data_IF_743277867069
#
_entry.id   IF_743277867069
#
_cell.length_a   1.000
_cell.length_b   1.000
_cell.length_c   1.000
_cell.angle_alpha   90.00
_cell.angle_beta   90.00
_cell.angle_gamma   90.00
#
_symmetry.space_group_name_H-M   'P 1'
#
loop_
_entity.id
_entity.type
_entity.pdbx_description
1 polymer ?
#
# COMPACT_ATOMS: atom_id res chain seq x y z
N UNK A 1 -22.14 8.24 18.18
CA UNK A 1 -21.56 7.03 17.83
C UNK A 1 -22.01 6.69 16.26
N UNK A 2 -20.62 6.48 15.54
CA UNK A 2 -21.12 6.23 14.09
C UNK A 2 -20.45 4.37 14.19
N UNK A 3 -21.54 3.33 14.32
CA UNK A 3 -21.44 2.91 13.86
C UNK A 3 -20.83 2.33 12.69
N UNK A 4 -19.15 1.50 12.84
CA UNK A 4 -18.31 0.78 12.02
C UNK A 4 -19.00 -0.44 12.00
N UNK A 5 -20.30 -0.64 10.62
CA UNK A 5 -19.95 -1.90 10.13
C UNK A 5 -18.63 -2.86 10.31
N UNK A 6 -18.66 -3.22 11.17
CA UNK A 6 -17.35 -4.19 11.01
C UNK A 6 -17.88 -5.82 10.36
N UNK A 7 -17.25 -5.91 9.39
CA UNK A 7 -17.66 -7.29 8.93
C UNK A 7 -17.56 -8.08 9.65
N UNK A 8 -18.39 -9.13 10.42
CA UNK A 8 -18.69 -9.99 11.49
C UNK A 8 -17.91 -11.32 11.01
N UNK A 9 -18.85 -11.63 10.24
CA UNK A 9 -18.43 -13.18 10.02
C UNK A 9 -17.93 -13.68 8.43
N UNK A 10 -17.13 -14.65 7.92
CA UNK A 10 -17.90 -15.07 6.13
C UNK A 10 -18.11 -16.51 6.46
N UNK A 11 -19.26 -16.85 5.84
CA UNK A 11 -19.84 -18.34 5.84
C UNK A 11 -18.93 -19.32 4.61
N UNK A 12 -18.90 -20.08 4.61
CA UNK A 12 -17.84 -20.97 3.81
C UNK A 12 -18.54 -22.03 3.82
N UNK A 13 -19.17 -22.27 2.62
CA UNK A 13 -19.70 -23.91 2.45
C UNK A 13 -18.53 -25.21 2.46
N UNK A 14 -18.98 -26.60 2.95
CA UNK A 14 -17.80 -27.10 2.58
C UNK A 14 -19.01 -28.27 2.51
N UNK A 15 -18.21 -29.69 1.87
CA UNK A 15 -18.55 -31.12 1.87
C UNK A 15 -18.56 -31.88 3.05
N UNK A 16 -17.76 -31.48 3.75
CA UNK A 16 -16.91 -32.71 4.33
C UNK A 16 -17.06 -31.93 6.42
N UNK A 17 -17.52 -31.82 7.26
CA UNK A 17 -17.24 -30.55 8.25
C UNK A 17 -16.12 -31.27 9.36
N UNK A 18 -15.59 -32.25 9.14
CA UNK A 18 -14.29 -32.94 9.58
C UNK A 18 -13.38 -32.59 8.88
N UNK A 19 -13.33 -32.91 7.79
CA UNK A 19 -11.99 -32.53 6.79
C UNK A 19 -11.86 -31.03 7.49
N UNK A 20 -13.08 -30.53 7.05
CA UNK A 20 -12.79 -28.94 7.08
C UNK A 20 -12.73 -28.37 8.40
N UNK A 21 -12.53 -28.43 9.34
CA UNK A 21 -12.98 -28.51 10.85
C UNK A 21 -10.59 -28.87 10.87
N UNK A 22 -10.38 -29.96 10.68
CA UNK A 22 -9.07 -30.35 10.47
C UNK A 22 -8.06 -29.15 9.57
N UNK A 23 -8.76 -29.17 8.30
CA UNK A 23 -7.92 -27.73 7.43
C UNK A 23 -7.84 -26.40 7.84
N UNK A 24 -9.18 -25.99 8.36
CA UNK A 24 -8.70 -24.67 9.24
C UNK A 24 -8.49 -24.35 10.82
N UNK A 25 -8.42 -25.22 11.37
CA UNK A 25 -8.04 -25.50 12.93
C UNK A 25 -6.48 -26.11 12.99
N UNK A 26 -6.09 -26.68 12.21
CA UNK A 26 -4.55 -27.43 12.30
C UNK A 26 -3.79 -26.99 11.19
N UNK A 27 -4.26 -26.73 9.52
CA UNK A 27 -3.57 -26.13 8.54
C UNK A 27 -3.55 -24.91 8.65
N UNK A 28 -4.56 -24.13 9.02
CA UNK A 28 -4.80 -22.35 9.19
C UNK A 28 -4.35 -22.17 10.32
N UNK A 29 -4.26 -22.47 10.96
CA UNK A 29 -4.20 -22.33 12.55
C UNK A 29 -5.40 -21.60 13.44
N UNK A 30 -6.41 -21.58 12.65
CA UNK A 30 -7.65 -20.65 13.51
C UNK A 30 -8.18 -21.12 14.59
N UNK A 31 -8.17 -20.38 15.49
CA UNK A 31 -8.88 -20.81 16.99
C UNK A 31 -10.35 -21.13 16.41
N UNK A 32 -10.17 -22.33 17.08
CA UNK A 32 -11.88 -23.14 17.28
C UNK A 32 -12.66 -22.28 18.20
N UNK A 33 -14.21 -21.74 18.26
CA UNK A 33 -15.00 -21.37 18.77
C UNK A 33 -16.01 -22.53 19.67
N UNK A 34 -16.84 -23.29 18.22
CA UNK A 34 -17.62 -24.24 18.55
C UNK A 34 -18.65 -24.26 17.60
N UNK A 35 -19.29 -25.63 17.78
CA UNK A 35 -20.59 -26.17 16.67
C UNK A 35 -21.88 -24.88 17.23
N UNK A 36 -22.20 -25.08 15.83
CA UNK A 36 -23.65 -24.93 15.43
C UNK A 36 -24.47 -23.56 16.69
N UNK A 37 -23.41 -22.44 16.37
CA UNK A 37 -23.64 -21.16 16.72
C UNK A 37 -24.33 -20.05 16.23
N UNK A 38 -24.80 -20.89 15.07
CA UNK A 38 -25.81 -19.58 14.34
C UNK A 38 -27.06 -19.70 13.44
N UNK A 39 -27.76 -19.38 14.60
CA UNK A 39 -29.14 -19.92 14.39
C UNK A 39 -29.65 -19.24 13.00
N UNK A 40 -30.19 -19.61 12.16
CA UNK A 40 -30.82 -19.70 10.99
C UNK A 40 -29.66 -20.91 9.46
N UNK A 41 -28.78 -21.17 10.19
CA UNK A 41 -27.73 -21.89 9.13
C UNK A 41 -28.31 -23.45 8.96
N UNK A 42 -28.92 -23.49 7.79
CA UNK A 42 -29.48 -25.18 8.01
C UNK A 42 -28.08 -25.84 7.51
N UNK A 43 -27.64 -27.20 8.79
CA UNK A 43 -26.71 -28.38 8.68
C UNK A 43 -26.38 -27.86 9.69
N UNK A 44 -25.08 -28.71 9.51
CA UNK A 44 -23.81 -28.91 10.58
C UNK A 44 -23.15 -27.80 10.55
N UNK A 45 -22.65 -27.11 11.38
CA UNK A 45 -21.71 -25.37 11.12
C UNK A 45 -20.19 -25.80 12.24
N UNK A 46 -19.68 -25.26 12.38
CA UNK A 46 -18.10 -25.25 13.21
C UNK A 46 -17.77 -23.47 12.71
N UNK A 47 -17.71 -22.94 13.26
CA UNK A 47 -16.93 -21.49 13.81
C UNK A 47 -15.52 -21.49 14.49
N UNK A 48 -14.77 -20.81 13.19
CA UNK A 48 -13.05 -19.96 13.91
C UNK A 48 -13.43 -18.83 13.98
N UNK A 49 -12.35 -18.38 14.46
CA UNK A 49 -12.08 -17.03 15.18
C UNK A 49 -10.80 -16.94 14.47
N UNK A 50 -10.45 -15.46 13.03
CA UNK A 50 -9.00 -15.48 12.73
C UNK A 50 -8.57 -13.98 13.79
N UNK A 51 -7.14 -14.25 13.22
CA UNK A 51 -6.40 -13.40 14.47
C UNK A 51 -6.87 -12.01 14.21
N UNK A 52 -7.86 -11.90 13.51
CA UNK A 52 -7.97 -10.04 13.30
C UNK A 52 -9.60 -9.85 14.15
N UNK A 53 -10.15 -10.93 14.64
CA UNK A 53 -11.31 -11.01 15.39
C UNK A 53 -12.14 -11.29 14.91
N UNK A 54 -12.18 -11.91 13.36
CA UNK A 54 -13.81 -11.64 12.65
C UNK A 54 -14.00 -13.63 12.40
N UNK A 55 -14.76 -14.05 12.59
CA UNK A 55 -15.21 -15.37 12.62
C UNK A 55 -15.19 -15.96 11.24
N UNK A 56 -14.92 -17.15 10.65
CA UNK A 56 -15.03 -18.33 10.05
C UNK A 56 -16.32 -18.96 10.22
N UNK A 57 -17.41 -19.30 9.04
CA UNK A 57 -18.50 -20.41 9.34
C UNK A 57 -18.34 -21.62 8.61
N UNK A 58 -17.68 -22.16 9.08
CA UNK A 58 -17.94 -23.66 7.64
C UNK A 58 -19.87 -23.80 7.86
N UNK A 59 -20.17 -24.18 6.96
CA UNK A 59 -21.76 -24.75 6.78
C UNK A 59 -21.22 -25.80 6.00
N UNK A 60 -22.20 -27.05 6.25
CA UNK A 60 -21.74 -28.47 5.55
C UNK A 60 -23.27 -28.52 4.74
N UNK A 61 -22.67 -28.60 3.45
CA UNK A 61 -23.83 -29.06 2.28
C UNK A 61 -23.50 -30.22 1.70
N UNK A 62 -24.58 -30.23 0.77
CA UNK A 62 -24.39 -32.21 -0.24
C UNK A 62 -23.16 -31.80 -1.05
N UNK A 63 -23.42 -30.61 -1.79
CA UNK A 63 -22.25 -30.32 -2.93
C UNK A 63 -21.85 -28.56 -2.53
N UNK A 64 -20.46 -28.67 -3.36
CA UNK A 64 -20.27 -26.91 -3.16
C UNK A 64 -19.65 -26.92 -4.47
N UNK A 65 -20.04 -25.99 -5.00
CA UNK A 65 -19.85 -25.49 -6.27
C UNK A 65 -19.01 -24.25 -6.56
N UNK A 66 -17.47 -25.16 -6.65
CA UNK A 66 -15.93 -24.28 -6.45
C UNK A 66 -16.48 -23.16 -7.67
N UNK A 67 -17.08 -23.06 -8.71
CA UNK A 67 -17.24 -22.48 -9.70
C UNK A 67 -17.78 -20.67 -9.43
N UNK A 68 -18.66 -21.02 -8.35
CA UNK A 68 -19.00 -19.79 -7.35
C UNK A 68 -18.27 -19.43 -6.59
N UNK A 69 -16.96 -19.90 -6.10
CA UNK A 69 -15.94 -19.24 -5.20
C UNK A 69 -15.72 -18.31 -5.10
N UNK A 70 -16.14 -17.22 -4.49
CA UNK A 70 -15.45 -15.37 -4.14
C UNK A 70 -14.18 -16.41 -3.42
N UNK A 71 -13.02 -15.09 -4.26
CA UNK A 71 -12.08 -15.03 -3.55
C UNK A 71 -11.81 -14.12 -2.48
N UNK A 72 -11.18 -15.21 -1.43
CA UNK A 72 -11.35 -14.48 -0.04
C UNK A 72 -9.57 -14.23 0.47
N UNK A 73 -9.54 -13.32 1.53
CA UNK A 73 -8.13 -13.19 1.91
C UNK A 73 -7.89 -13.58 3.09
N UNK A 74 -7.34 -14.02 3.68
CA UNK A 74 -6.80 -13.82 5.25
C UNK A 74 -5.49 -12.84 5.44
N UNK A 75 -6.11 -11.86 6.85
CA UNK A 75 -5.05 -11.49 6.90
C UNK A 75 -3.99 -11.94 8.43
N UNK A 76 -2.91 -12.01 8.37
CA UNK A 76 -1.94 -12.67 9.08
C UNK A 76 -0.88 -11.87 9.66
N UNK A 77 -0.27 -12.77 10.80
CA UNK A 77 0.88 -11.90 11.16
C UNK A 77 2.35 -12.17 10.07
N UNK A 78 3.43 -11.86 10.18
CA UNK A 78 4.36 -12.30 8.96
C UNK A 78 5.02 -13.79 9.62
N UNK A 79 5.04 -13.60 10.59
CA UNK A 79 5.34 -14.92 11.32
C UNK A 79 4.24 -15.88 10.82
N UNK A 80 2.92 -15.90 11.78
CA UNK A 80 1.38 -16.65 11.14
C UNK A 80 1.86 -16.77 9.78
N UNK A 81 1.59 -15.76 8.56
CA UNK A 81 2.37 -16.42 7.41
C UNK A 81 3.07 -17.54 7.42
N UNK A 82 4.18 -17.62 7.84
CA UNK A 82 5.74 -18.52 7.21
C UNK A 82 5.23 -19.97 8.15
N UNK A 83 4.55 -19.45 9.00
CA UNK A 83 4.02 -20.99 10.00
C UNK A 83 2.95 -21.52 8.89
N UNK A 84 1.60 -20.65 8.83
CA UNK A 84 0.54 -21.10 7.86
C UNK A 84 1.06 -21.73 6.40
N UNK A 85 2.26 -20.99 5.86
CA UNK A 85 2.66 -21.50 4.56
C UNK A 85 3.04 -22.83 4.55
N UNK A 86 3.96 -22.93 5.58
CA UNK A 86 4.78 -24.08 5.86
C UNK A 86 3.51 -25.62 6.22
N UNK A 87 2.45 -25.06 6.71
CA UNK A 87 1.49 -26.19 7.10
C UNK A 87 0.97 -26.51 5.81
N UNK A 88 0.32 -25.61 4.91
CA UNK A 88 -0.11 -25.48 3.88
C UNK A 88 0.92 -26.47 2.92
N UNK A 89 2.39 -26.08 2.82
CA UNK A 89 3.23 -27.07 1.97
C UNK A 89 2.97 -28.77 2.52
N UNK A 90 2.85 -29.26 3.73
CA UNK A 90 3.09 -30.28 4.16
C UNK A 90 1.74 -30.89 3.88
N UNK A 91 0.40 -30.14 3.70
CA UNK A 91 -0.86 -30.23 3.57
C UNK A 91 -0.75 -30.92 2.23
N UNK A 92 -0.10 -30.67 1.13
CA UNK A 92 0.45 -30.69 -0.52
C UNK A 92 -0.29 -29.41 -1.02
N UNK A 93 -0.87 -28.61 -0.42
CA UNK A 93 -1.95 -27.34 -1.21
C UNK A 93 -0.56 -27.09 -2.44
N UNK A 94 -1.41 -26.69 -3.33
CA UNK A 94 -0.53 -25.77 -4.68
C UNK A 94 -0.86 -24.69 -4.30
N UNK A 95 0.47 -23.99 -3.73
CA UNK A 95 0.72 -22.63 -3.45
C UNK A 95 1.35 -22.18 -4.56
N UNK A 96 1.17 -20.29 -4.93
CA UNK A 96 1.60 -19.09 -5.84
C UNK A 96 1.16 -18.14 -5.01
N UNK A 97 2.15 -16.98 -5.80
CA UNK A 97 2.03 -15.34 -5.53
C UNK A 97 1.41 -14.99 -6.86
N UNK A 98 0.09 -15.23 -6.82
CA UNK A 98 -0.40 -14.35 -7.86
C UNK A 98 -0.37 -12.47 -7.75
N UNK A 99 0.15 -12.08 -6.75
CA UNK A 99 0.87 -10.92 -6.19
C UNK A 99 1.89 -10.08 -6.26
N UNK A 100 2.61 -11.11 -6.70
CA UNK A 100 4.41 -10.99 -6.60
C UNK A 100 5.03 -9.74 -7.41
N UNK A 101 4.06 -8.95 -8.93
CA UNK A 101 4.74 -8.21 -9.15
C UNK A 101 4.08 -7.00 -8.43
N UNK A 102 3.14 -7.11 -7.58
CA UNK A 102 1.87 -6.26 -7.32
C UNK A 102 2.10 -5.61 -5.84
N UNK A 103 3.25 -6.29 -4.98
CA UNK A 103 2.88 -6.27 -3.39
C UNK A 103 4.26 -5.37 -3.25
N UNK A 104 3.93 -4.81 -2.63
CA UNK A 104 5.45 -4.01 -1.63
C UNK A 104 6.23 -4.88 -1.23
N UNK A 105 7.57 -4.43 -0.88
CA UNK A 105 8.69 -4.87 -0.33
C UNK A 105 8.35 -5.53 1.02
N UNK A 106 8.22 -6.36 1.56
CA UNK A 106 7.46 -7.10 2.52
C UNK A 106 6.26 -7.24 2.97
N UNK A 107 5.56 -7.26 1.79
CA UNK A 107 4.02 -7.86 1.95
C UNK A 107 4.58 -8.95 1.40
N UNK A 108 4.28 -10.21 1.67
CA UNK A 108 3.93 -11.69 1.80
C UNK A 108 2.13 -12.00 1.08
N UNK A 109 2.05 -12.68 -0.26
CA UNK A 109 0.87 -12.85 -0.42
C UNK A 109 1.02 -14.79 -0.87
N UNK A 110 0.29 -15.47 -0.60
CA UNK A 110 0.14 -17.01 -1.32
C UNK A 110 -1.72 -17.36 -1.37
N UNK A 111 -2.21 -17.78 -2.68
CA UNK A 111 -3.28 -18.45 -2.97
C UNK A 111 -3.06 -19.59 -3.33
N UNK A 112 -4.06 -20.17 -2.81
CA UNK A 112 -4.10 -21.81 -2.53
C UNK A 112 -5.50 -22.52 -2.56
N UNK A 113 -6.11 -23.45 -2.59
CA UNK A 113 -7.38 -24.13 -2.50
C UNK A 113 -7.60 -24.87 -1.14
N UNK A 114 -9.11 -24.65 -0.83
CA UNK A 114 -8.98 -25.44 0.13
C UNK A 114 -9.70 -26.76 0.12
N UNK A 115 -9.80 -27.92 0.99
CA UNK A 115 -10.35 -29.14 0.79
C UNK A 115 -11.27 -29.20 -0.40
N UNK A 116 -12.63 -28.60 -0.67
CA UNK A 116 -13.78 -27.93 -1.77
C UNK A 116 -13.22 -27.35 -2.91
N UNK A 117 -12.30 -27.19 -2.99
CA UNK A 117 -11.59 -26.29 -4.69
C UNK A 117 -11.72 -25.48 -4.68
N UNK A 118 -11.76 -24.42 -3.22
CA UNK A 118 -12.58 -22.61 -3.39
C UNK A 118 -10.88 -22.11 -3.10
N UNK A 119 -10.69 -21.00 -4.10
CA UNK A 119 -9.25 -20.79 -3.74
C UNK A 119 -9.61 -19.76 -2.52
N UNK A 120 -8.37 -19.33 -2.03
CA UNK A 120 -8.44 -18.54 -0.53
C UNK A 120 -6.94 -18.16 -1.35
N UNK A 121 -6.90 -16.98 -0.31
CA UNK A 121 -5.52 -16.44 -0.30
C UNK A 121 -4.94 -16.55 1.53
N UNK A 122 -3.63 -16.05 1.68
CA UNK A 122 -3.14 -15.69 2.92
C UNK A 122 -2.58 -14.39 2.72
N UNK A 123 -2.37 -13.58 3.55
CA UNK A 123 -1.47 -12.18 3.17
C UNK A 123 -1.00 -11.63 4.05
N UNK A 124 0.47 -11.87 4.30
CA UNK A 124 0.62 -10.63 5.46
C UNK A 124 1.64 -9.44 4.96
N UNK A 125 1.59 -8.24 5.97
CA UNK A 125 2.15 -7.31 5.72
C UNK A 125 3.53 -6.56 7.06
N UNK A 126 4.81 -6.63 6.35
CA UNK A 126 5.59 -6.53 7.20
C UNK A 126 5.84 -5.25 7.18
N UNK A 127 6.57 -4.65 8.08
CA UNK A 127 7.00 -2.85 8.34
C UNK A 127 7.37 -2.60 6.95
N UNK A 128 8.54 -3.24 6.45
CA UNK A 128 9.18 -2.95 5.04
C UNK A 128 8.43 -1.95 4.03
N UNK A 129 7.14 -2.83 4.30
CA UNK A 129 6.15 -2.47 3.16
C UNK A 129 5.52 -0.99 2.98
N UNK A 130 5.89 -0.36 4.42
CA UNK A 130 5.48 0.85 4.45
C UNK A 130 7.01 2.35 4.48
N UNK A 131 7.80 1.17 4.15
CA UNK A 131 9.18 1.84 3.69
C UNK A 131 8.79 2.75 2.18
N UNK A 132 9.93 3.75 2.38
CA UNK A 132 10.18 4.19 0.75
C UNK A 132 11.15 4.28 0.31
N UNK A 133 11.31 2.85 -0.39
CA UNK A 133 13.30 2.89 -0.37
C UNK A 133 13.68 4.01 -1.69
N UNK A 134 14.57 4.08 -1.73
CA UNK A 134 15.48 5.16 -2.66
C UNK A 134 15.64 4.64 -3.83
N UNK A 135 15.62 5.16 -4.86
CA UNK A 135 15.40 4.51 -6.85
C UNK A 135 17.16 4.15 -6.55
N UNK A 136 18.16 4.50 -5.88
CA UNK A 136 19.48 4.23 -6.03
C UNK A 136 19.98 4.16 -7.52
N UNK A 137 19.81 5.35 -8.39
CA UNK A 137 20.85 5.97 -9.22
C UNK A 137 21.45 6.82 -9.48
N UNK A 138 22.21 7.20 -8.74
CA UNK A 138 23.16 7.74 -8.31
C UNK A 138 22.54 9.20 -8.42
N UNK A 139 23.60 10.19 -8.73
CA UNK A 139 23.46 11.74 -8.91
C UNK A 139 22.61 11.69 -10.13
N UNK A 140 21.43 12.32 -10.36
CA UNK A 140 20.56 12.30 -12.00
C UNK A 140 20.58 14.40 -12.37
N UNK A 141 21.08 14.48 -13.41
CA UNK A 141 21.06 15.97 -13.66
C UNK A 141 19.84 15.27 -14.71
N UNK A 142 18.51 16.49 -13.63
CA UNK A 142 17.37 16.60 -14.07
C UNK A 142 17.01 17.73 -15.42
N UNK A 143 17.83 18.73 -15.59
CA UNK A 143 17.65 19.52 -16.83
C UNK A 143 18.52 21.08 -15.99
N UNK A 144 18.53 21.81 -16.65
CA UNK A 144 18.51 23.42 -16.56
C UNK A 144 17.34 23.74 -15.62
N UNK A 145 17.74 25.01 -14.93
CA UNK A 145 16.45 25.79 -14.17
C UNK A 145 14.62 25.89 -14.77
N UNK A 146 15.72 26.33 -15.96
CA UNK A 146 14.79 27.01 -17.16
C UNK A 146 13.80 25.82 -17.96
N UNK A 147 14.38 24.69 -17.96
CA UNK A 147 13.14 23.18 -17.96
C UNK A 147 12.08 23.13 -17.17
N UNK A 148 12.29 23.66 -16.03
CA UNK A 148 10.98 23.68 -15.25
C UNK A 148 10.17 24.92 -15.03
N UNK A 149 9.42 25.43 -16.48
CA UNK A 149 8.16 26.80 -16.04
C UNK A 149 7.88 26.60 -14.37
N UNK A 150 7.51 27.95 -14.01
CA UNK A 150 6.49 28.13 -12.95
C UNK A 150 5.15 26.68 -12.91
N UNK A 151 5.27 26.43 -11.83
CA UNK A 151 3.86 25.85 -11.59
C UNK A 151 3.87 24.40 -12.32
N UNK A 152 4.67 23.71 -13.15
CA UNK A 152 4.71 22.45 -13.67
C UNK A 152 5.56 21.53 -12.40
N UNK A 153 4.64 20.65 -13.36
CA UNK A 153 5.05 19.03 -12.61
C UNK A 153 6.11 18.02 -13.58
N UNK A 154 7.26 17.82 -14.03
CA UNK A 154 7.90 17.05 -14.83
C UNK A 154 8.47 15.68 -13.88
N UNK A 155 8.21 14.49 -15.31
CA UNK A 155 8.56 13.44 -14.18
C UNK A 155 9.67 13.21 -15.14
N UNK A 156 10.80 12.87 -14.12
CA UNK A 156 12.25 12.02 -14.69
C UNK A 156 12.03 10.26 -14.39
N UNK A 157 11.43 9.77 -15.57
CA UNK A 157 11.41 7.93 -15.61
C UNK A 157 13.00 7.78 -14.98
N UNK A 158 14.43 7.85 -15.65
CA UNK A 158 14.93 7.51 -15.22
C UNK A 158 15.31 7.72 -13.69
N UNK A 159 15.60 8.73 -12.70
CA UNK A 159 15.33 8.84 -11.39
C UNK A 159 14.35 8.61 -10.48
N UNK A 160 13.16 8.23 -11.40
CA UNK A 160 11.72 7.90 -10.70
C UNK A 160 11.16 8.98 -9.36
N UNK A 161 11.43 10.18 -10.19
CA UNK A 161 11.08 11.25 -9.20
C UNK A 161 10.24 11.82 -10.33
N UNK A 162 9.82 13.22 -9.74
CA UNK A 162 9.27 14.04 -10.11
C UNK A 162 9.71 15.72 -9.76
N UNK A 163 10.44 16.77 -10.51
CA UNK A 163 10.56 17.95 -10.70
C UNK A 163 9.34 18.74 -10.40
N UNK A 164 8.86 19.37 -9.00
CA UNK A 164 8.20 20.45 -9.27
C UNK A 164 8.69 21.61 -8.77
N UNK A 165 8.34 22.50 -9.57
CA UNK A 165 8.08 23.76 -9.62
C UNK A 165 7.20 24.91 -9.09
N UNK A 166 7.49 25.65 -7.88
CA UNK A 166 6.65 26.39 -7.31
C UNK A 166 7.29 28.15 -7.73
N UNK A 167 6.23 29.29 -6.86
CA UNK A 167 7.30 30.11 -6.74
C UNK A 167 7.65 30.13 -5.13
N UNK A 168 7.82 29.17 -4.70
CA UNK A 168 8.62 29.17 -3.27
C UNK A 168 10.07 28.18 -3.24
N UNK A 169 9.94 27.57 -4.66
CA UNK A 169 11.39 27.09 -5.04
C UNK A 169 10.97 25.89 -5.80
N UNK A 170 12.09 24.61 -6.20
CA UNK A 170 12.11 23.62 -6.30
C UNK A 170 11.71 22.27 -5.51
N UNK A 171 11.32 21.20 -5.71
CA UNK A 171 11.23 19.92 -5.03
C UNK A 171 11.66 18.74 -5.85
N UNK A 172 12.17 17.79 -5.56
CA UNK A 172 12.40 16.31 -6.36
C UNK A 172 11.54 15.42 -5.42
N UNK A 173 10.25 15.06 -5.90
CA UNK A 173 9.07 14.76 -5.24
C UNK A 173 9.66 12.96 -5.89
N UNK A 174 9.74 11.99 -4.61
CA UNK A 174 9.95 10.57 -5.27
C UNK A 174 8.57 9.86 -6.16
N UNK A 175 8.62 9.24 -7.05
CA UNK A 175 7.29 8.82 -7.41
C UNK A 175 7.16 7.15 -6.78
N UNK A 176 7.36 7.17 -5.34
CA UNK A 176 7.10 5.63 -4.75
C UNK A 176 6.04 6.33 -3.65
N UNK A 177 5.05 5.69 -3.82
CA UNK A 177 3.54 5.80 -2.64
C UNK A 177 4.14 5.32 -1.64
N UNK A 178 4.18 6.44 -0.39
CA UNK A 178 4.15 6.24 0.62
C UNK A 178 3.58 5.29 2.15
N UNK A 179 2.36 5.11 0.62
CA UNK A 179 1.44 3.71 1.81
C UNK A 179 2.25 2.57 1.45
N UNK A 180 2.58 2.10 0.39
CA UNK A 180 3.03 0.85 -0.13
C UNK A 180 3.79 0.82 -1.18
N UNK A 181 4.62 1.96 -1.01
CA UNK A 181 5.63 1.37 -2.40
C UNK A 181 5.41 1.27 -3.69
N UNK A 182 3.75 1.90 -4.34
CA UNK A 182 3.47 1.56 -5.40
C UNK A 182 3.70 3.04 -6.40
N UNK A 183 4.37 3.18 -7.88
CA UNK A 183 4.24 4.48 -7.92
C UNK A 183 2.72 5.55 -7.91
N UNK A 184 3.70 6.44 -7.89
CA UNK A 184 2.38 7.70 -7.90
C UNK A 184 2.15 8.58 -9.61
N UNK A 185 1.09 8.32 -9.96
CA UNK A 185 0.92 9.32 -11.58
C UNK A 185 0.76 10.98 -11.05
N UNK A 186 1.15 11.77 -11.82
CA UNK A 186 0.88 13.39 -11.41
C UNK A 186 -0.88 13.45 -12.46
N UNK A 187 -2.00 13.89 -11.81
CA UNK A 187 -3.00 14.17 -12.41
C UNK A 187 -3.14 15.91 -12.51
N UNK A 188 -2.74 16.97 -13.39
CA UNK A 188 -2.21 18.24 -13.81
C UNK A 188 -3.92 18.70 -13.70
N UNK A 189 -5.08 17.91 -14.32
CA UNK A 189 -6.51 18.52 -14.37
C UNK A 189 -6.90 18.71 -12.59
N UNK A 190 -6.55 17.76 -11.68
CA UNK A 190 -6.49 17.76 -10.08
C UNK A 190 -5.12 18.32 -9.56
N UNK A 191 -4.02 19.14 -9.96
CA UNK A 191 -2.97 19.57 -9.18
C UNK A 191 -2.97 18.35 -7.86
N UNK A 192 -2.89 16.97 -8.61
CA UNK A 192 -1.92 16.21 -7.40
C UNK A 192 -1.44 14.97 -7.87
N UNK A 193 -1.07 14.36 -6.70
CA UNK A 193 -0.41 13.03 -7.26
C UNK A 193 -1.39 11.92 -6.43
N UNK A 194 -1.88 10.73 -7.63
CA UNK A 194 -2.29 9.71 -7.51
C UNK A 194 -1.98 8.38 -7.62
N UNK A 195 -2.08 7.50 -6.74
CA UNK A 195 -1.85 6.18 -6.55
C UNK A 195 -2.89 5.60 -7.18
N UNK A 196 -2.51 4.59 -7.80
CA UNK A 196 -3.27 3.64 -9.10
C UNK A 196 -3.99 2.33 -8.06
N UNK A 197 -3.03 1.86 -7.10
CA UNK A 197 -3.28 0.63 -6.49
C UNK A 197 -4.08 0.69 -5.24
N UNK A 198 -3.84 1.59 -4.50
CA UNK A 198 -4.65 2.23 -2.96
C UNK A 198 -5.51 3.17 -3.07
N UNK A 199 -5.64 4.23 -4.39
CA UNK A 199 -6.17 5.10 -4.35
C UNK A 199 -6.24 6.37 -3.35
N UNK A 200 -4.63 6.30 -2.87
CA UNK A 200 -4.19 7.67 -1.90
C UNK A 200 -3.59 8.79 -2.95
N UNK A 201 -3.84 10.11 -2.40
CA UNK A 201 -3.99 11.08 -3.20
C UNK A 201 -2.99 11.55 -2.59
N UNK A 202 -1.78 12.96 -2.91
CA UNK A 202 -1.27 13.70 -2.58
C UNK A 202 -1.45 15.24 -2.92
N UNK A 203 -1.46 16.29 -2.43
CA UNK A 203 -1.51 17.61 -3.41
C UNK A 203 -0.23 17.57 -4.10
N UNK A 204 0.38 18.75 -4.87
CA UNK A 204 1.31 19.27 -6.00
C UNK A 204 2.57 19.07 -5.28
N UNK A 205 2.49 19.27 -3.79
CA UNK A 205 4.07 19.07 -2.73
C UNK A 205 4.38 17.74 -2.08
N UNK A 206 3.02 17.08 -2.25
CA UNK A 206 3.10 15.57 -1.85
C UNK A 206 2.87 15.45 -0.58
N UNK A 207 1.96 16.56 -0.18
CA UNK A 207 1.34 16.13 1.36
C UNK A 207 0.20 15.29 1.21
N UNK A 208 -0.18 14.32 2.33
CA UNK A 208 -1.18 13.15 1.71
C UNK A 208 -3.04 14.04 2.07
N UNK A 209 -3.75 13.59 1.63
CA UNK A 209 -5.08 14.41 1.43
C UNK A 209 -5.81 13.58 2.25
N UNK A 210 -5.31 12.75 3.11
CA UNK A 210 -6.81 11.88 4.06
C UNK A 210 -7.24 10.83 4.02
N UNK A 211 -7.26 9.99 2.34
CA UNK A 211 -7.93 9.05 2.48
C UNK A 211 -7.57 7.98 3.48
N UNK A 212 -6.34 7.45 3.40
CA UNK A 212 -5.71 6.34 4.28
C UNK A 212 -5.31 7.07 5.12
N UNK A 213 -5.44 6.79 6.83
CA UNK A 213 -5.36 6.88 7.94
C UNK A 213 -3.68 6.45 8.39
N UNK A 214 -2.96 7.89 8.44
CA UNK A 214 -1.46 7.54 8.93
C UNK A 214 -0.60 7.55 7.90
N UNK A 215 -1.12 7.83 6.70
CA UNK A 215 0.04 7.90 5.23
C UNK A 215 0.73 9.18 5.87
N UNK A 216 2.00 8.92 5.24
CA UNK A 216 2.86 10.39 5.61
C UNK A 216 2.80 10.82 4.02
N UNK A 217 2.99 11.96 3.70
CA UNK A 217 3.79 12.75 2.46
C UNK A 217 4.77 12.35 1.79
N UNK A 218 4.81 12.30 0.40
CA UNK A 218 5.43 11.56 -0.22
C UNK A 218 6.86 11.75 0.14
N UNK A 219 7.93 11.39 -0.05
CA UNK A 219 9.00 11.64 0.24
C UNK A 219 10.02 12.41 -0.97
N UNK A 220 11.10 13.02 -0.45
CA UNK A 220 11.76 13.65 -2.01
C UNK A 220 13.20 12.96 -1.46
N UNK A 221 14.08 13.61 -2.92
CA UNK A 221 15.46 13.44 -3.04
C UNK A 221 16.08 14.84 -2.72
N UNK A 222 17.24 14.64 -2.29
CA UNK A 222 17.91 15.71 -2.17
C UNK A 222 18.30 17.07 -3.69
N UNK A 223 18.33 18.03 -3.75
CA UNK A 223 18.37 18.95 -4.81
C UNK A 223 20.04 19.63 -4.72
N UNK A 224 20.93 19.52 -5.65
CA UNK A 224 22.00 20.53 -5.63
C UNK A 224 21.99 21.13 -6.91
N UNK A 225 22.35 22.40 -7.09
CA UNK A 225 22.53 23.00 -8.53
C UNK A 225 23.78 23.41 -8.49
N UNK A 226 24.30 22.97 -9.47
CA UNK A 226 26.02 22.68 -10.62
C UNK A 226 25.55 23.27 -12.11
N UNK A 227 26.23 24.94 -11.59
CA UNK A 227 26.40 25.65 -12.96
C UNK A 227 25.04 25.66 -13.70
N UNK A 228 24.10 25.82 -13.12
CA UNK A 228 22.40 26.08 -13.06
C UNK A 228 21.86 24.94 -13.87
N UNK A 229 22.56 23.47 -13.85
CA UNK A 229 21.88 22.56 -13.69
C UNK A 229 20.77 21.70 -11.93
N UNK A 230 19.83 21.57 -12.14
CA UNK A 230 19.32 20.86 -11.24
C UNK A 230 19.94 19.31 -11.32
N UNK A 231 20.39 19.12 -10.18
CA UNK A 231 21.22 17.58 -9.84
C UNK A 231 20.15 16.93 -8.70
N UNK A 232 19.99 15.77 -9.21
CA UNK A 232 18.53 15.19 -7.93
C UNK A 232 19.60 14.05 -7.50
N UNK A 233 20.01 14.29 -6.17
CA UNK A 233 20.44 12.66 -5.84
C UNK A 233 19.43 11.26 -5.22
N UNK A 234 19.22 10.22 -6.05
CA UNK A 234 18.77 9.14 -5.89
C UNK A 234 18.87 8.18 -4.86
N UNK A 235 19.90 8.25 -4.59
CA UNK A 235 20.37 7.13 -3.76
C UNK A 235 19.78 7.24 -1.64
N UNK A 236 19.32 8.26 -1.80
CA UNK A 236 18.44 8.92 -0.43
C UNK A 236 17.24 9.33 -0.83
N UNK A 237 15.98 8.86 0.14
CA UNK A 237 15.09 8.61 0.23
C UNK A 237 14.81 9.51 1.31
N UNK A 238 14.24 10.86 0.89
CA UNK A 238 14.03 11.30 2.35
C UNK A 238 12.99 11.62 2.79
N UNK A 239 12.64 10.93 3.82
CA UNK A 239 10.80 11.42 4.90
C UNK A 239 10.64 12.32 5.40
N UNK A 240 9.28 13.02 5.26
CA UNK A 240 9.27 14.33 5.34
C UNK A 240 7.90 14.57 6.58
N UNK A 241 8.00 14.84 7.21
CA UNK A 241 6.37 15.89 8.35
C UNK A 241 5.74 16.22 7.64
N UNK A 242 4.37 16.23 7.95
CA UNK A 242 3.24 17.08 7.40
C UNK A 242 3.71 18.22 7.04
N UNK A 243 4.28 19.10 8.43
CA UNK A 243 4.76 20.25 8.87
C UNK A 243 6.10 20.74 7.35
N UNK A 244 6.46 20.00 7.22
CA UNK A 244 7.43 19.84 6.70
C UNK A 244 7.60 19.50 4.97
N UNK A 245 6.43 19.07 4.52
CA UNK A 245 5.97 18.95 3.04
C UNK A 245 6.03 20.30 2.09
N UNK A 246 5.76 21.08 2.53
CA UNK A 246 6.03 22.32 1.84
C UNK A 246 7.17 23.31 1.82
N UNK A 247 7.85 22.63 2.68
CA UNK A 247 9.77 23.19 2.11
C UNK A 247 10.26 22.89 1.00
N UNK A 248 10.49 23.94 -0.25
CA UNK A 248 10.95 23.54 -1.04
C UNK A 248 12.33 24.28 -1.06
N UNK A 249 13.29 23.45 -1.91
CA UNK A 249 14.90 23.89 -2.18
C UNK A 249 14.75 25.33 -3.16
N UNK A 250 15.33 26.62 -2.21
CA UNK A 250 15.14 27.94 -2.63
C UNK A 250 15.86 27.99 -4.14
N UNK A 251 15.16 28.36 -5.26
CA UNK A 251 16.17 28.86 -6.46
C UNK A 251 16.85 30.09 -6.20
N UNK A 252 18.35 30.01 -6.43
CA UNK A 252 19.16 31.37 -6.53
C UNK A 252 19.05 31.85 -7.72
N UNK A 253 18.13 32.90 -8.27
CA UNK A 253 18.17 33.75 -9.25
C UNK A 253 16.81 35.13 -9.21
N UNK A 254 16.10 34.38 -8.42
CA UNK A 254 14.95 35.39 -8.67
C UNK A 254 15.15 36.64 -7.33
N UNK A 255 15.81 37.33 -6.70
CA UNK A 255 15.46 38.24 -5.85
C UNK A 255 15.21 39.55 -6.94
N UNK A 256 13.26 39.43 -7.04
CA UNK A 256 12.83 40.89 -7.26
C UNK A 256 13.55 41.69 -6.02
N UNK A 257 14.31 43.13 -6.55
CA UNK A 257 14.60 44.10 -6.01
C UNK A 257 13.14 44.86 -5.96
N UNK A 258 12.74 44.77 -4.70
CA UNK A 258 11.99 46.26 -4.13
C UNK A 258 12.34 46.43 -2.45
N UNK A 259 13.95 46.93 -3.24
CA UNK A 259 14.25 47.90 -1.80
C UNK A 259 12.97 48.91 -1.48
N UNK A 260 12.01 48.77 -0.16
CA UNK A 260 11.54 49.69 -0.11
C UNK A 260 11.48 51.42 0.44
N UNK A 261 10.83 52.15 -0.63
CA UNK A 261 11.35 53.48 -1.10
C UNK A 261 10.87 54.12 0.39
N UNK A 262 11.96 54.40 1.09
CA UNK A 262 12.27 55.48 2.19
C UNK A 262 12.36 57.11 1.73
N UNK A 263 10.52 57.66 1.71
CA UNK A 263 10.33 58.77 1.50
C UNK A 263 9.14 58.84 1.93
N UNK A 264 8.24 59.50 3.16
CA UNK A 264 7.40 60.12 3.44
C UNK A 264 7.65 61.17 4.82
N UNK A 265 8.29 62.48 4.53
CA UNK A 265 8.35 63.13 5.60
C UNK A 265 6.89 63.42 6.20
#
# INVERSE_FOLDING_TARGET
>A
MVSRLHFNHKVVQISNLERSERFFGEVLGLEAVGRDLWPGEEGRTSTFKTQIGQYVVLVEVLFVDASRAEHWNFMLSPEDFVEVQARLKVEGCAIGDLREEFRAVGEMSDNYYDPDDQMMQITAIAPEAYETPPARRGKIVAGRLEDFPLGSVTHNDVGRFFIVRTQDGILAISEVCTHRQSSVCYQPEHFRFYCPRHHNKFTRTGVHLGHTPGTPPLHVHAIEFVDGQVVVDTDVSIRRLPSEAKRMAPVRGEAGATAPDARHE
#
